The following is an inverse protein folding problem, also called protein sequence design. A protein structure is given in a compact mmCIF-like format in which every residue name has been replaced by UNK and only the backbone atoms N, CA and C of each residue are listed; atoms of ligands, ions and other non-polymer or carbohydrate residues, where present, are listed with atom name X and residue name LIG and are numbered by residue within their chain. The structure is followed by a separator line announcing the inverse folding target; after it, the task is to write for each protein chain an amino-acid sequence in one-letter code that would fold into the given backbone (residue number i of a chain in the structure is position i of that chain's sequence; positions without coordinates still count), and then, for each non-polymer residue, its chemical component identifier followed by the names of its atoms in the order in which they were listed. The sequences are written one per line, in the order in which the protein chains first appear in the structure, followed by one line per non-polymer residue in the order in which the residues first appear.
data_IF_166621002422
#
_entry.id   IF_166621002422
#
_cell.length_a   1.000
_cell.length_b   1.000
_cell.length_c   1.000
_cell.angle_alpha   90.00
_cell.angle_beta   90.00
_cell.angle_gamma   90.00
#
_symmetry.space_group_name_H-M   'P 1'
#
loop_
_entity.id
_entity.type
_entity.pdbx_description
1 polymer ?
#
# COMPACT_ATOMS: atom_id res chain seq x y z
N UNK A 1 -19.40 13.23 -18.44
CA UNK A 1 -18.83 12.12 -18.27
C UNK A 1 -17.27 11.84 -17.41
N UNK A 2 -16.07 12.21 -17.63
CA UNK A 2 -15.59 12.06 -17.08
C UNK A 2 -15.00 12.30 -15.12
N UNK A 3 -15.80 13.36 -14.71
CA UNK A 3 -16.42 13.61 -13.32
C UNK A 3 -17.11 12.49 -12.71
N UNK A 4 -17.87 11.83 -13.08
CA UNK A 4 -18.72 11.01 -13.37
C UNK A 4 -18.46 9.70 -13.05
N UNK A 5 -17.40 9.17 -13.17
CA UNK A 5 -16.64 8.34 -13.20
C UNK A 5 -15.58 8.00 -12.14
N UNK A 6 -14.85 9.46 -12.39
CA UNK A 6 -14.00 9.54 -11.08
C UNK A 6 -14.75 9.13 -9.80
N UNK A 7 -15.77 10.20 -9.40
CA UNK A 7 -16.96 9.93 -8.38
C UNK A 7 -17.55 8.46 -8.13
N UNK A 8 -17.71 7.96 -8.79
CA UNK A 8 -18.10 6.19 -9.07
C UNK A 8 -16.80 5.35 -8.69
N UNK A 9 -15.60 5.30 -9.50
CA UNK A 9 -14.62 4.76 -9.04
C UNK A 9 -13.82 5.09 -7.37
N UNK A 10 -13.98 6.46 -6.74
CA UNK A 10 -13.36 6.83 -5.89
C UNK A 10 -14.52 6.08 -4.40
N UNK A 11 -15.91 5.69 -5.28
CA UNK A 11 -16.71 5.18 -4.19
C UNK A 11 -16.87 3.84 -3.47
N UNK A 12 -15.91 3.12 -4.24
CA UNK A 12 -15.48 1.97 -4.34
C UNK A 12 -14.37 1.06 -3.27
N UNK A 13 -14.74 0.65 -2.52
CA UNK A 13 -14.23 -0.08 -1.32
C UNK A 13 -12.80 -0.57 -1.96
N UNK A 14 -13.03 -1.59 -2.86
CA UNK A 14 -11.71 -2.32 -3.18
C UNK A 14 -10.59 -1.17 -4.26
N UNK A 15 -11.31 -0.60 -4.46
CA UNK A 15 -9.82 0.47 -5.08
C UNK A 15 -9.31 1.57 -4.08
N UNK A 16 -10.16 2.07 -3.28
CA UNK A 16 -9.86 2.59 -1.56
C UNK A 16 -8.54 1.47 -0.99
N UNK A 17 -8.91 0.52 -1.17
CA UNK A 17 -7.77 -0.36 -0.41
C UNK A 17 -6.54 -0.45 -0.98
N UNK A 18 -6.24 -0.36 -2.46
CA UNK A 18 -5.65 -0.52 -3.46
C UNK A 18 -4.76 0.80 -3.61
N UNK A 19 -5.70 1.91 -3.40
CA UNK A 19 -5.13 3.28 -3.32
C UNK A 19 -4.07 3.66 -2.13
N UNK A 20 -4.38 2.88 -0.55
CA UNK A 20 -4.12 2.99 0.27
C UNK A 20 -2.40 2.29 0.31
N UNK A 21 -2.30 1.01 -0.21
CA UNK A 21 -0.84 0.45 -0.44
C UNK A 21 0.21 1.37 -1.28
N UNK A 22 -0.68 2.10 -2.56
CA UNK A 22 0.26 3.17 -3.03
C UNK A 22 0.57 4.16 -2.52
N UNK A 23 0.07 4.39 -1.19
CA UNK A 23 0.58 5.83 -0.61
C UNK A 23 1.17 5.19 0.58
N UNK A 24 1.41 3.96 0.70
CA UNK A 24 2.43 3.51 1.17
C UNK A 24 3.85 3.49 0.95
N UNK A 25 3.84 3.09 -0.48
CA UNK A 25 5.11 3.66 -1.24
C UNK A 25 5.77 4.68 -1.08
N UNK A 26 5.05 6.02 -1.43
CA UNK A 26 5.49 7.12 -1.14
C UNK A 26 6.13 7.39 0.52
N UNK A 27 5.90 6.61 1.37
CA UNK A 27 6.40 6.89 2.91
C UNK A 27 7.70 6.17 3.39
N UNK A 28 8.45 5.51 2.11
CA UNK A 28 9.63 4.76 2.13
C UNK A 28 11.13 5.87 2.20
N UNK A 29 11.72 6.17 3.13
CA UNK A 29 12.59 6.75 3.02
C UNK A 29 14.34 6.40 3.39
N UNK A 30 14.44 4.85 3.70
CA UNK A 30 15.69 4.59 3.99
C UNK A 30 15.74 3.45 2.74
N UNK A 31 16.58 3.18 2.46
CA UNK A 31 17.72 2.20 1.42
C UNK A 31 17.16 0.48 1.78
N UNK A 32 17.23 -0.56 1.28
CA UNK A 32 17.48 -1.98 1.96
C UNK A 32 18.41 -1.99 2.45
N UNK A 33 19.27 -1.73 2.52
CA UNK A 33 21.20 -1.96 3.82
C UNK A 33 20.56 -1.40 5.00
N UNK A 34 19.89 -0.62 5.07
CA UNK A 34 19.45 0.11 6.33
C UNK A 34 18.62 -0.02 7.13
N UNK A 35 17.80 -1.12 5.85
CA UNK A 35 16.02 -2.09 6.69
C UNK A 35 17.12 -3.24 7.29
N UNK A 36 17.65 -3.58 6.53
CA UNK A 36 18.56 -4.93 6.75
C UNK A 36 19.36 -4.67 7.92
N UNK A 37 19.81 -3.65 8.12
CA UNK A 37 21.08 -3.20 9.39
C UNK A 37 20.15 -2.83 10.62
N UNK A 38 19.04 -2.42 10.57
CA UNK A 38 18.11 -1.89 11.53
C UNK A 38 17.29 -3.40 12.17
N UNK A 39 17.31 -4.15 11.09
CA UNK A 39 16.48 -5.48 11.84
C UNK A 39 17.41 -6.23 12.44
N UNK A 40 19.09 -6.26 12.28
CA UNK A 40 19.71 -7.13 12.90
C UNK A 40 20.12 -6.76 13.96
N UNK A 41 20.01 -5.02 13.87
CA UNK A 41 20.47 -4.36 15.04
C UNK A 41 19.33 -4.53 15.93
N UNK A 42 18.33 -3.83 16.05
CA UNK A 42 16.99 -3.95 16.80
C UNK A 42 16.76 -5.19 17.25
N UNK A 43 16.53 -6.55 16.30
CA UNK A 43 16.47 -7.92 16.71
C UNK A 43 17.48 -8.40 17.85
N UNK A 44 18.88 -8.33 17.54
CA UNK A 44 19.63 -8.59 18.48
C UNK A 44 19.88 -8.05 19.97
N UNK A 45 19.83 -6.17 19.86
CA UNK A 45 19.40 -5.41 20.88
C UNK A 45 18.27 -5.67 21.48
N UNK A 46 16.56 -6.03 21.15
CA UNK A 46 16.02 -6.40 21.79
C UNK A 46 15.86 -7.91 22.63
N UNK A 47 16.95 -8.89 21.56
CA UNK A 47 16.65 -9.87 22.41
C UNK A 47 18.23 -9.80 23.75
N UNK A 48 18.86 -9.43 23.56
CA UNK A 48 19.61 -8.85 24.63
C UNK A 48 19.23 -8.30 25.85
N UNK A 49 18.07 -7.29 25.37
CA UNK A 49 17.51 -6.66 26.19
C UNK A 49 16.25 -7.54 27.58
N UNK A 50 15.75 -8.35 26.70
CA UNK A 50 15.11 -9.43 26.70
C UNK A 50 15.52 -10.20 28.04
N UNK A 51 16.23 -10.44 27.43
CA UNK A 51 17.26 -11.71 28.71
C UNK A 51 17.63 -11.16 29.81
N UNK A 52 17.26 -9.77 30.09
CA UNK A 52 18.13 -8.91 31.22
C UNK A 52 16.88 -8.52 31.92
N UNK A 53 16.97 -8.97 33.27
CA UNK A 53 16.02 -8.09 34.52
C UNK A 53 15.80 -6.85 34.25
N UNK A 54 14.51 -6.53 34.58
CA UNK A 54 14.24 -5.14 34.39
C UNK A 54 14.86 -4.01 35.28
N UNK A 55 15.48 -3.53 34.53
CA UNK A 55 16.40 -2.43 34.90
C UNK A 55 16.57 -1.39 33.71
N UNK A 56 16.04 -0.13 34.18
CA UNK A 56 16.78 1.66 33.18
C UNK A 56 17.22 1.12 31.83
N UNK A 57 18.33 0.10 31.93
CA UNK A 57 18.99 -0.02 30.45
C UNK A 57 18.49 -1.12 29.54
N UNK A 58 17.31 -2.06 30.56
CA UNK A 58 17.10 -3.00 29.58
C UNK A 58 15.78 -2.39 29.20
N UNK A 59 14.96 -1.21 29.86
CA UNK A 59 14.19 -0.79 28.97
C UNK A 59 14.37 0.37 27.99
N UNK A 60 15.58 0.75 28.28
CA UNK A 60 16.16 1.54 27.05
C UNK A 60 16.51 0.92 25.79
N UNK A 61 16.89 -0.07 25.96
CA UNK A 61 17.26 -1.32 25.05
C UNK A 61 16.11 -2.07 24.08
N UNK A 62 15.13 -1.87 25.01
CA UNK A 62 14.20 -2.36 24.74
C UNK A 62 13.35 -1.29 23.76
N UNK A 63 12.84 -0.77 24.31
CA UNK A 63 12.34 1.18 23.41
C UNK A 63 13.59 1.08 22.32
N UNK A 64 14.52 1.37 22.50
CA UNK A 64 15.43 1.23 20.75
C UNK A 64 15.21 -0.31 20.06
N UNK A 65 15.46 -0.91 20.72
CA UNK A 65 15.30 -1.68 19.79
C UNK A 65 13.59 -2.36 19.23
N UNK A 66 12.80 -2.10 19.72
CA UNK A 66 11.73 -2.28 18.85
C UNK A 66 11.57 -0.95 17.55
N UNK A 67 12.18 0.10 18.24
CA UNK A 67 12.19 1.23 17.17
C UNK A 67 12.87 0.87 15.92
N UNK A 68 13.86 0.30 16.20
CA UNK A 68 14.86 0.06 15.06
C UNK A 68 14.10 -1.50 14.24
N UNK A 69 13.73 -2.03 14.82
CA UNK A 69 12.76 -3.20 14.11
C UNK A 69 11.63 -2.63 13.40
N UNK A 70 11.07 -1.75 13.99
CA UNK A 70 9.54 -0.97 13.29
C UNK A 70 10.39 -0.22 12.14
N UNK A 71 11.77 0.31 12.12
CA UNK A 71 12.06 1.62 11.21
C UNK A 71 12.46 0.53 9.87
N UNK A 72 13.08 -0.75 10.02
CA UNK A 72 13.58 -1.53 9.27
C UNK A 72 12.09 -2.31 8.62
N UNK A 73 11.23 -2.89 9.55
CA UNK A 73 10.42 -3.82 8.52
C UNK A 73 9.32 -2.74 8.18
N UNK A 74 9.36 -1.28 8.15
CA UNK A 74 8.01 -0.36 7.82
C UNK A 74 9.51 0.33 6.26
N UNK A 75 10.44 0.19 6.55
CA UNK A 75 11.50 1.02 5.58
C UNK A 75 11.40 2.67 5.58
N UNK A 76 10.86 2.65 7.04
CA UNK A 76 10.48 4.17 7.15
C UNK A 76 11.17 4.74 8.51
N UNK A 77 11.62 6.06 8.27
CA UNK A 77 12.64 6.66 9.41
C UNK A 77 11.44 8.35 9.97
N UNK A 78 10.97 8.43 10.80
CA UNK A 78 10.56 9.66 11.18
C UNK A 78 11.50 11.19 11.15
N UNK A 79 12.45 9.67 11.38
CA UNK A 79 13.64 11.61 11.81
C UNK A 79 14.14 12.37 10.09
N UNK A 80 14.28 10.92 9.67
CA UNK A 80 14.57 11.41 8.45
C UNK A 80 13.66 12.03 7.33
N UNK A 81 12.54 11.95 7.82
CA UNK A 81 11.55 12.91 6.80
C UNK A 81 11.48 14.19 7.47
N UNK A 82 11.57 14.39 8.77
CA UNK A 82 11.35 15.58 9.94
C UNK A 82 13.16 16.06 9.18
N UNK A 83 13.74 15.75 8.74
CA UNK A 83 15.06 16.66 8.09
C UNK A 83 14.95 16.54 6.53
N UNK A 84 13.98 16.55 6.14
CA UNK A 84 13.48 16.02 4.85
C UNK A 84 14.88 15.31 3.76
N UNK A 85 15.08 14.30 4.43
CA UNK A 85 16.55 13.25 4.16
C UNK A 85 15.94 11.85 3.41
N UNK A 86 16.30 11.56 2.74
CA UNK A 86 16.18 9.92 2.33
C UNK A 86 17.64 9.81 1.80
N UNK A 87 17.61 8.13 2.12
CA UNK A 87 18.82 7.84 2.27
C UNK A 87 18.99 6.42 0.87
N UNK A 88 17.81 6.75 0.11
CA UNK A 88 17.42 5.71 -1.34
C UNK A 88 18.54 6.52 -2.31
N UNK A 89 19.21 5.21 -2.84
CA UNK A 89 19.77 5.39 -4.19
C UNK A 89 18.45 6.05 -5.34
N UNK A 90 19.68 6.90 -6.28
CA UNK A 90 18.77 7.23 -7.35
C UNK A 90 18.06 6.19 -8.57
N UNK A 91 18.42 4.92 -7.98
CA UNK A 91 18.42 3.67 -8.65
C UNK A 91 16.73 3.34 -7.89
N UNK A 92 16.93 2.97 -6.46
CA UNK A 92 15.78 3.01 -5.69
C UNK A 92 14.75 4.11 -6.00
N UNK A 93 15.11 4.91 -5.94
CA UNK A 93 13.74 6.03 -6.76
C UNK A 93 13.21 6.10 -7.67
N UNK A 94 13.94 5.62 -8.86
CA UNK A 94 13.81 5.12 -10.17
C UNK A 94 12.78 4.04 -10.17
N UNK A 95 13.32 2.80 -9.27
CA UNK A 95 12.72 1.67 -9.14
C UNK A 95 11.01 1.78 -8.72
N UNK A 96 10.99 2.30 -7.87
CA UNK A 96 9.57 2.79 -6.88
C UNK A 96 8.98 3.73 -7.51
N UNK A 97 9.16 4.61 -8.62
CA UNK A 97 8.76 5.72 -9.40
C UNK A 97 7.70 4.49 -10.50
N UNK A 98 8.81 4.03 -10.93
CA UNK A 98 8.05 2.95 -11.81
C UNK A 98 7.44 1.85 -11.45
N UNK A 99 7.72 1.64 -10.29
CA UNK A 99 6.44 0.55 -9.63
C UNK A 99 5.28 1.04 -9.80
N UNK A 100 5.66 2.58 -8.62
CA UNK A 100 3.92 3.40 -8.66
C UNK A 100 3.36 3.46 -9.96
N UNK A 101 3.85 3.78 -11.39
CA UNK A 101 3.39 4.13 -12.37
C UNK A 101 2.62 2.74 -12.78
N UNK A 102 3.51 1.28 -12.82
CA UNK A 102 2.69 0.26 -13.08
C UNK A 102 1.72 -0.22 -12.03
N UNK A 103 1.92 -0.16 -10.87
CA UNK A 103 0.43 -0.28 -9.79
C UNK A 103 -0.52 0.40 -10.08
N UNK A 104 -0.46 1.94 -10.39
CA UNK A 104 -1.58 2.87 -10.77
C UNK A 104 -2.07 2.09 -12.38
N UNK A 105 -1.33 2.23 -13.37
CA UNK A 105 -2.12 1.68 -14.27
C UNK A 105 -2.93 -0.01 -14.15
N UNK A 106 -2.24 -0.87 -13.67
CA UNK A 106 -2.87 -2.57 -13.20
C UNK A 106 -4.19 -1.67 -12.48
N UNK A 107 -4.67 -0.69 -11.61
CA UNK A 107 -5.40 -0.68 -10.93
C UNK A 107 -6.61 -0.17 -11.89
N UNK A 108 -6.16 0.80 -12.75
CA UNK A 108 -7.02 1.72 -13.62
C UNK A 108 -7.16 0.78 -14.70
N UNK A 109 -7.03 -0.14 -15.46
CA UNK A 109 -7.28 -1.03 -16.21
C UNK A 109 -8.37 -2.19 -15.80
N UNK A 110 -8.10 -2.65 -14.40
CA UNK A 110 -9.08 -3.52 -13.61
C UNK A 110 -10.62 -2.71 -13.52
N UNK A 111 -9.84 -1.44 -13.12
CA UNK A 111 -11.60 -0.60 -12.50
C UNK A 111 -12.10 -0.23 -14.19
N UNK A 112 -11.55 -0.02 -15.18
CA UNK A 112 -12.36 0.27 -16.46
C UNK A 112 -12.81 -1.48 -16.99
N UNK A 113 -11.93 -2.45 -16.58
CA UNK A 113 -12.85 -3.57 -17.79
C UNK A 113 -13.64 -3.99 -16.62
N UNK A 114 -14.02 -3.57 -15.16
CA UNK A 114 -15.21 -3.75 -14.42
C UNK A 114 -16.45 -3.14 -15.35
N UNK A 115 -16.06 -1.93 -15.36
CA UNK A 115 -16.56 -0.77 -15.98
C UNK A 115 -17.91 -1.07 -17.18
N UNK A 116 -16.75 -1.71 -17.68
CA UNK A 116 -17.23 -1.55 -19.64
C UNK A 116 -17.80 -3.10 -19.15
N UNK A 117 -17.59 -4.19 -18.71
CA UNK A 117 -18.49 -5.66 -18.01
C UNK A 117 -19.88 -5.30 -17.30
N UNK A 118 -20.39 -3.88 -16.73
CA UNK A 118 -21.05 -3.85 -16.11
C UNK A 118 -22.32 -2.74 -17.07
N UNK A 119 -22.07 -2.17 -17.68
CA UNK A 119 -22.04 -1.36 -18.88
C UNK A 119 -22.70 -1.81 -20.04
N UNK A 120 -21.99 -3.52 -19.99
CA UNK A 120 -22.69 -4.61 -21.86
C UNK A 120 -23.66 -5.18 -21.07
N UNK A 121 -23.80 -5.74 -19.37
CA UNK A 121 -24.45 -6.42 -18.91
C UNK A 121 -25.87 -5.65 -18.86
N UNK A 122 -25.84 -3.98 -18.39
CA UNK A 122 -27.30 -3.07 -18.27
C UNK A 122 -27.95 -3.18 -19.72
N UNK A 123 -27.10 -3.09 -20.90
CA UNK A 123 -27.42 -2.97 -22.18
C UNK A 123 -28.22 -4.32 -22.24
N UNK A 124 -27.44 -5.20 -22.61
CA UNK A 124 -27.70 -6.73 -22.80
C UNK A 124 -29.39 -6.72 -22.03
N UNK A 125 -29.28 -6.55 -20.47
CA UNK A 125 -30.94 -6.25 -19.98
C UNK A 125 -32.29 -5.35 -20.91
N UNK A 126 -31.29 -4.43 -20.92
CA UNK A 126 -32.35 -3.58 -22.16
C UNK A 126 -33.18 -3.75 -23.26
N UNK A 127 -31.91 -4.94 -23.59
CA UNK A 127 -32.24 -4.82 -25.52
C UNK A 127 -33.32 -6.08 -25.29
N UNK A 128 -32.88 -6.87 -24.30
CA UNK A 128 -33.99 -8.29 -24.41
C UNK A 128 -35.22 -8.37 -23.38
N UNK A 129 -36.12 -7.24 -22.97
CA UNK A 129 -36.93 -7.54 -22.48
C UNK A 129 -37.91 -8.72 -22.48
N UNK A 130 -37.47 -9.45 -20.96
CA UNK A 130 -38.26 -10.41 -20.79
C UNK A 130 -39.42 -11.17 -22.06
N UNK A 131 -39.01 -11.77 -22.81
CA UNK A 131 -40.01 -13.04 -23.46
C UNK A 131 -40.96 -13.70 -23.11
N UNK A 132 -41.50 -12.94 -21.82
CA UNK A 132 -43.09 -13.20 -21.81
C UNK A 132 -44.16 -12.47 -21.95
N UNK A 133 -44.22 -12.77 -23.38
CA UNK A 133 -45.05 -12.29 -24.18
C UNK A 133 -45.98 -14.36 -24.33
N UNK A 134 -46.98 -14.46 -24.22
CA UNK A 134 -47.59 -15.86 -24.66
C UNK A 134 -47.48 -17.13 -23.34
N UNK A 135 -48.37 -17.46 -22.66
CA UNK A 135 -49.98 -17.66 -22.94
C UNK A 135 -50.41 -17.88 -22.32
N UNK A 136 -52.16 -17.44 -22.14
CA UNK A 136 -53.10 -17.88 -21.49
C UNK A 136 -54.20 -18.22 -22.23
N UNK A 137 -55.09 -19.23 -22.75
CA UNK A 137 -56.13 -18.81 -23.97
C UNK A 137 -57.41 -18.39 -23.09
#
# INVERSE_FOLDING_TARGET
MFRQLTTILLNRPEIREQWEQMTNYDRVNINNNERVTSLVFGGTMLLGSLRRPLSIRGLFGLAGGSYMLYRGLRGYCPVYEALDYSSLTSSEKQQMEIERVAAHDRVLSEALDQAIEEDLDEKLYETFPASDATASY
#
